data_IF_612829902363
#
_entry.id   IF_612829902363
#
_cell.length_a   1.000
_cell.length_b   1.000
_cell.length_c   1.000
_cell.angle_alpha   90.00
_cell.angle_beta   90.00
_cell.angle_gamma   90.00
#
_symmetry.space_group_name_H-M   'P 1'
#
loop_
_entity.id
_entity.type
_entity.pdbx_description
1 polymer ?
#
# COMPACT_ATOMS: atom_id res chain seq x y z
N UNK A 1 -11.17 11.83 12.82
CA UNK A 1 -10.63 12.79 11.92
C UNK A 1 -12.19 13.07 11.11
N UNK A 2 -12.57 11.58 10.46
CA UNK A 2 -14.11 12.14 9.66
C UNK A 2 -15.07 12.57 10.12
N UNK A 3 -15.11 11.67 11.24
CA UNK A 3 -16.49 12.68 12.08
C UNK A 3 -16.72 13.56 12.68
N UNK A 4 -15.06 14.10 13.37
CA UNK A 4 -15.14 15.48 13.92
C UNK A 4 -15.30 16.52 13.01
N UNK A 5 -14.70 16.07 11.72
CA UNK A 5 -14.71 17.38 10.81
C UNK A 5 -16.17 17.47 9.99
N UNK A 6 -16.94 16.42 9.94
CA UNK A 6 -18.17 15.78 9.30
C UNK A 6 -17.75 15.80 7.95
N UNK A 7 -16.48 15.33 7.19
CA UNK A 7 -16.35 15.10 5.72
C UNK A 7 -16.80 13.93 5.25
N UNK A 8 -17.62 14.62 4.07
CA UNK A 8 -18.45 13.89 2.98
C UNK A 8 -17.54 14.18 1.60
N UNK A 9 -18.22 12.94 0.65
CA UNK A 9 -17.01 12.52 -0.67
C UNK A 9 -15.99 12.62 -1.04
N UNK A 10 -15.49 11.75 0.24
CA UNK A 10 -14.22 11.27 0.62
C UNK A 10 -13.80 10.84 -0.50
N UNK A 11 -12.03 11.03 -0.99
CA UNK A 11 -11.20 9.91 -1.32
C UNK A 11 -10.52 9.76 -0.65
N UNK A 12 -9.78 8.53 -0.27
CA UNK A 12 -8.93 7.89 0.69
C UNK A 12 -7.86 7.42 -0.26
N UNK A 13 -6.66 7.91 0.14
CA UNK A 13 -5.21 7.84 -0.79
C UNK A 13 -4.38 6.79 0.40
N UNK A 14 -4.24 5.88 -0.15
CA UNK A 14 -3.12 4.93 0.53
C UNK A 14 -1.84 4.37 -0.19
N UNK A 15 -0.58 4.56 0.61
CA UNK A 15 0.56 3.95 -0.02
C UNK A 15 0.87 2.85 1.02
N UNK A 16 1.42 1.49 -0.07
CA UNK A 16 1.69 0.25 0.81
C UNK A 16 0.49 -0.27 1.79
N UNK A 17 1.37 -0.21 3.02
CA UNK A 17 0.23 -0.80 3.63
C UNK A 17 -0.99 -0.01 4.20
N UNK A 18 -0.89 1.19 3.60
CA UNK A 18 -1.60 2.39 3.78
C UNK A 18 -3.48 1.81 2.44
N UNK A 19 -2.78 1.23 2.01
CA UNK A 19 -3.85 0.36 1.23
C UNK A 19 -4.67 -0.11 1.63
N UNK A 20 -4.49 -1.37 2.50
CA UNK A 20 -5.25 -2.21 3.08
C UNK A 20 -6.33 -1.17 4.24
N UNK A 21 -5.40 -0.24 5.10
CA UNK A 21 -6.04 1.01 6.01
C UNK A 21 -7.09 1.96 5.40
N UNK A 22 -6.47 1.92 3.84
CA UNK A 22 -8.11 2.71 3.46
C UNK A 22 -8.88 2.37 3.18
N UNK A 23 -8.73 0.83 2.58
CA UNK A 23 -9.77 -0.19 2.19
C UNK A 23 -11.08 -0.29 3.44
N UNK A 24 -10.25 -0.53 4.48
CA UNK A 24 -10.97 -0.56 5.57
C UNK A 24 -11.99 0.96 6.48
N UNK A 25 -11.19 1.94 6.21
CA UNK A 25 -11.79 3.38 6.57
C UNK A 25 -12.70 3.07 5.19
N UNK A 26 -12.77 3.17 4.43
CA UNK A 26 -13.64 2.67 3.47
C UNK A 26 -15.20 2.39 3.84
N UNK A 27 -14.39 0.95 4.26
CA UNK A 27 -15.66 0.27 5.04
C UNK A 27 -16.71 0.43 6.40
N UNK A 28 -15.62 1.66 7.17
CA UNK A 28 -16.11 1.81 8.49
C UNK A 28 -16.77 3.64 7.97
N UNK A 29 -16.20 3.97 6.45
CA UNK A 29 -17.25 5.23 6.17
C UNK A 29 -18.03 4.99 5.48
N UNK A 30 -19.10 4.36 5.04
CA UNK A 30 -20.19 3.74 4.19
C UNK A 30 -20.73 4.80 4.13
N UNK A 31 -21.04 4.79 2.50
CA UNK A 31 -22.04 6.14 1.87
C UNK A 31 -21.19 7.76 2.17
N UNK A 32 -20.16 7.98 2.66
CA UNK A 32 -19.16 8.93 2.69
C UNK A 32 -17.93 9.24 1.81
N UNK A 33 -17.81 7.60 1.59
CA UNK A 33 -16.23 7.58 0.38
C UNK A 33 -16.68 7.46 -1.36
N UNK A 34 -16.41 8.14 -1.66
CA UNK A 34 -16.51 8.02 -3.02
C UNK A 34 -15.26 7.44 -3.94
N UNK A 35 -14.37 7.07 -3.92
CA UNK A 35 -13.29 6.58 -4.48
C UNK A 35 -12.33 6.10 -3.22
N UNK A 36 -11.49 5.13 -3.61
CA UNK A 36 -9.88 4.65 -3.03
C UNK A 36 -8.94 4.48 -3.64
N UNK A 37 -7.59 5.09 -3.67
CA UNK A 37 -6.74 5.23 -4.13
C UNK A 37 -5.60 4.47 -4.00
N UNK A 38 -4.54 3.58 -4.24
CA UNK A 38 -3.60 2.72 -4.05
C UNK A 38 -2.30 3.32 -4.55
N UNK A 39 -1.52 3.71 -3.79
CA UNK A 39 -0.13 4.15 -4.66
C UNK A 39 0.33 2.89 -4.51
N UNK A 40 1.14 1.85 -5.67
CA UNK A 40 1.80 1.26 -5.46
C UNK A 40 1.65 0.31 -3.71
N UNK A 41 0.11 -0.34 -4.14
CA UNK A 41 -0.39 -1.05 -2.96
C UNK A 41 -0.92 -2.51 -3.75
N UNK A 42 -1.89 -3.54 -2.92
CA UNK A 42 -2.69 -4.24 -3.54
C UNK A 42 -2.38 -5.32 -4.58
N UNK A 43 -1.36 -5.26 -4.57
CA UNK A 43 -0.97 -5.74 -6.10
C UNK A 43 -1.04 -7.45 -6.29
N UNK A 44 -1.70 -8.26 -5.19
CA UNK A 44 -1.95 -9.05 -5.35
C UNK A 44 -2.93 -9.62 -4.53
N UNK A 45 -4.20 -9.31 -4.07
CA UNK A 45 -4.80 -9.26 -3.58
C UNK A 45 -4.99 -10.97 -2.70
N UNK A 46 -4.48 -11.79 -3.82
CA UNK A 46 -4.83 -13.56 -3.58
C UNK A 46 -3.42 -13.73 -2.78
N UNK A 47 -2.40 -13.27 -2.49
CA UNK A 47 -1.16 -12.90 -1.42
C UNK A 47 -2.05 -13.36 -0.19
N UNK A 48 -1.13 -14.31 0.22
CA UNK A 48 -1.18 -15.11 1.96
C UNK A 48 0.13 -15.10 1.95
N UNK A 49 0.47 -14.45 3.47
CA UNK A 49 2.00 -14.52 3.66
C UNK A 49 1.83 -16.10 4.72
N UNK A 50 2.57 -17.17 4.55
CA UNK A 50 2.80 -18.35 5.25
C UNK A 50 3.17 -18.16 6.67
N UNK A 51 2.89 -18.93 7.46
CA UNK A 51 3.13 -18.74 9.03
C UNK A 51 4.74 -18.95 9.60
N UNK A 52 5.19 -19.39 8.43
CA UNK A 52 6.91 -19.98 9.28
C UNK A 52 7.49 -18.45 8.09
N UNK A 53 7.25 -17.69 7.12
CA UNK A 53 7.75 -16.86 6.46
C UNK A 53 7.86 -15.05 7.52
N UNK A 54 6.59 -15.34 7.80
CA UNK A 54 5.71 -14.38 9.20
C UNK A 54 6.07 -14.41 10.18
N UNK A 55 6.72 -15.48 10.69
CA UNK A 55 7.36 -15.70 12.00
C UNK A 55 8.98 -15.56 11.81
N UNK A 56 9.77 -15.52 10.74
CA UNK A 56 10.62 -15.37 10.33
C UNK A 56 11.22 -14.04 10.60
N UNK A 57 10.46 -13.28 9.80
CA UNK A 57 10.59 -11.85 9.36
C UNK A 57 10.06 -11.08 10.86
N UNK A 58 9.04 -11.48 11.72
CA UNK A 58 8.63 -10.60 13.26
C UNK A 58 9.99 -11.02 13.80
N UNK A 59 10.45 -11.85 13.88
CA UNK A 59 12.03 -12.27 14.60
C UNK A 59 13.17 -11.63 14.64
N UNK A 60 12.77 -11.67 12.82
CA UNK A 60 14.51 -10.74 12.70
C UNK A 60 13.87 -9.05 12.77
N UNK A 61 12.92 -8.44 12.93
CA UNK A 61 12.44 -7.23 13.30
C UNK A 61 12.49 -6.87 14.67
N UNK A 62 12.08 -7.76 15.65
CA UNK A 62 12.80 -7.64 17.08
C UNK A 62 13.93 -7.94 17.33
N UNK A 63 14.62 -8.85 16.41
CA UNK A 63 16.42 -8.95 17.10
C UNK A 63 16.83 -7.98 16.51
N UNK A 64 16.73 -7.25 15.50
CA UNK A 64 17.39 -6.25 14.83
C UNK A 64 16.56 -5.11 13.94
N UNK A 65 15.07 -4.17 14.83
CA UNK A 65 14.60 -3.46 13.32
C UNK A 65 14.93 -2.67 12.71
N UNK A 66 15.98 -1.71 13.14
CA UNK A 66 16.63 -1.05 12.18
C UNK A 66 17.56 -1.62 11.20
N UNK A 67 18.07 -2.89 11.72
CA UNK A 67 18.82 -3.17 10.27
C UNK A 67 18.19 -4.31 9.44
N UNK A 68 16.91 -4.86 9.75
CA UNK A 68 16.28 -5.18 8.82
C UNK A 68 15.35 -4.49 8.05
N UNK A 69 14.82 -3.38 8.50
CA UNK A 69 14.14 -2.30 7.61
C UNK A 69 14.93 -1.84 6.90
N UNK A 70 16.00 -1.59 6.95
CA UNK A 70 17.24 -0.82 6.43
C UNK A 70 17.25 -2.01 5.31
N UNK A 71 17.61 -3.02 5.34
CA UNK A 71 17.82 -4.04 3.92
C UNK A 71 17.07 -4.71 3.55
N UNK A 72 15.87 -4.51 3.84
CA UNK A 72 14.59 -4.45 3.15
C UNK A 72 14.21 -3.53 2.25
N UNK A 73 14.26 -2.13 2.74
CA UNK A 73 14.55 -1.05 2.03
C UNK A 73 15.31 -1.33 0.93
N UNK A 74 16.31 -1.53 1.01
CA UNK A 74 17.46 -0.95 -0.12
C UNK A 74 17.33 -2.38 -1.11
N UNK A 75 16.98 -3.16 -0.65
CA UNK A 75 16.90 -4.62 -1.28
C UNK A 75 15.39 -4.62 -2.46
N UNK A 76 14.41 -4.05 -1.72
CA UNK A 76 13.22 -4.33 -2.59
C UNK A 76 11.76 -3.60 -2.47
N UNK A 77 12.62 -2.26 -2.38
CA UNK A 77 11.52 -1.25 -3.04
C UNK A 77 12.42 -0.34 -3.84
N UNK A 78 13.32 -0.40 -4.50
CA UNK A 78 13.36 0.38 -5.31
C UNK A 78 14.49 -0.40 -6.14
N UNK A 79 14.33 0.39 -8.03
CA UNK A 79 15.04 -0.52 -8.82
C UNK A 79 16.53 -0.02 -8.77
N UNK A 80 17.20 -0.76 -9.53
CA UNK A 80 19.24 -0.69 -9.44
C UNK A 80 19.51 1.04 -10.26
N UNK A 81 18.71 1.77 -10.71
CA UNK A 81 18.69 3.19 -11.57
C UNK A 81 17.92 3.89 -10.51
N UNK A 82 17.22 3.88 -9.46
CA UNK A 82 16.59 4.84 -8.35
C UNK A 82 18.06 5.28 -7.85
N UNK A 83 17.06 6.86 -7.75
CA UNK A 83 18.01 7.79 -7.25
C UNK A 83 18.91 7.07 -5.50
N UNK A 84 19.76 7.04 -5.60
CA UNK A 84 20.36 7.18 -4.02
C UNK A 84 20.21 7.70 -2.84
N UNK A 85 20.08 9.10 -2.87
CA UNK A 85 20.10 9.82 -1.71
C UNK A 85 18.76 9.33 -1.28
N UNK A 86 17.34 9.03 -2.49
CA UNK A 86 16.02 8.92 -2.41
C UNK A 86 16.09 7.41 -1.19
N UNK A 87 16.81 6.70 -1.75
CA UNK A 87 16.93 5.33 -1.20
C UNK A 87 17.62 5.53 0.63
N UNK A 88 18.52 6.05 0.51
CA UNK A 88 19.28 6.63 1.42
C UNK A 88 18.39 7.18 2.85
N UNK A 89 17.58 8.29 1.98
CA UNK A 89 16.52 9.37 3.16
C UNK A 89 15.19 7.97 3.82
N UNK A 90 14.91 7.25 2.96
CA UNK A 90 13.77 6.42 3.09
C UNK A 90 14.23 5.56 3.83
N UNK A 91 15.31 4.34 3.72
CA UNK A 91 15.96 3.38 4.50
C UNK A 91 16.09 4.13 5.78
N UNK A 92 16.86 5.48 6.19
CA UNK A 92 16.98 5.85 7.66
C UNK A 92 15.67 6.50 7.69
N UNK A 93 14.64 7.10 7.56
CA UNK A 93 13.01 7.42 8.15
C UNK A 93 12.68 5.90 8.89
N UNK A 94 12.16 5.02 7.39
CA UNK A 94 11.50 3.73 7.52
C UNK A 94 12.33 2.80 9.18
N UNK A 95 13.71 3.10 9.16
CA UNK A 95 14.53 2.16 10.04
C UNK A 95 14.11 3.12 11.07
N UNK A 96 14.22 4.53 11.30
CA UNK A 96 14.13 5.00 12.67
C UNK A 96 12.77 5.05 13.75
N UNK A 97 11.49 4.41 12.83
CA UNK A 97 10.68 3.98 13.84
C UNK A 97 10.46 3.13 14.84
N UNK A 98 9.54 3.48 15.59
CA UNK A 98 9.69 2.79 16.87
C UNK A 98 9.26 1.34 16.38
N UNK A 99 10.00 0.26 17.55
CA UNK A 99 10.25 -1.09 17.04
C UNK A 99 8.87 -1.86 17.09
N UNK A 100 8.31 -1.75 18.12
CA UNK A 100 6.92 -1.88 18.39
C UNK A 100 5.88 -1.18 17.19
N UNK A 101 6.09 -0.41 17.09
CA UNK A 101 5.03 0.23 15.87
C UNK A 101 5.42 -0.21 14.83
N UNK A 102 6.21 -0.52 14.35
CA UNK A 102 6.68 -1.15 12.72
C UNK A 102 6.47 -2.30 12.85
N UNK A 103 6.81 -3.11 13.59
CA UNK A 103 6.31 -4.53 13.78
C UNK A 103 4.84 -5.06 13.91
N UNK A 104 4.24 -4.33 15.01
CA UNK A 104 3.03 -4.66 14.69
C UNK A 104 2.23 -4.27 13.76
N UNK A 105 2.60 -2.59 13.02
CA UNK A 105 2.00 -2.57 11.82
C UNK A 105 2.30 -3.88 10.96
N UNK A 106 3.20 -3.82 10.49
CA UNK A 106 3.40 -5.38 9.93
C UNK A 106 2.73 -7.04 9.98
N UNK A 107 3.02 -6.97 11.17
CA UNK A 107 2.25 -8.47 11.71
C UNK A 107 0.34 -8.24 11.67
N UNK A 108 0.04 -7.18 11.94
CA UNK A 108 -1.36 -6.67 11.09
C UNK A 108 -1.60 -6.85 9.54
N UNK A 109 -0.87 -5.92 9.10
CA UNK A 109 -0.89 -5.87 7.40
C UNK A 109 -0.68 -7.65 6.90
N UNK A 110 -0.08 -8.40 7.72
CA UNK A 110 -0.19 -9.61 6.94
C UNK A 110 -1.01 -10.43 7.33
N UNK A 111 -1.74 -10.25 8.44
CA UNK A 111 -2.95 -10.82 8.68
C UNK A 111 -4.84 -10.36 8.24
N UNK A 112 -4.27 -9.01 8.20
CA UNK A 112 -5.10 -8.39 7.14
C UNK A 112 -5.35 -9.49 5.68
N UNK A 113 -4.11 -9.25 5.16
CA UNK A 113 -4.49 -10.30 3.82
C UNK A 113 -4.71 -11.78 3.55
N UNK A 114 -3.89 -12.56 4.82
CA UNK A 114 -4.54 -13.89 5.20
C UNK A 114 -5.99 -13.90 5.78
N UNK A 115 -6.61 -13.11 6.54
CA UNK A 115 -7.79 -13.43 7.10
C UNK A 115 -8.96 -12.25 6.92
N UNK A 116 -8.64 -11.08 6.22
CA UNK A 116 -9.79 -10.03 6.01
C UNK A 116 -9.95 -9.51 4.48
N UNK A 117 -8.86 -9.86 3.78
CA UNK A 117 -8.99 -9.38 2.98
C UNK A 117 -9.87 -9.12 1.38
N UNK A 118 -10.68 -10.82 1.33
CA UNK A 118 -11.73 -11.02 0.63
C UNK A 118 -13.13 -10.23 0.99
N UNK A 119 -13.27 -10.20 2.27
CA UNK A 119 -14.34 -9.78 2.93
C UNK A 119 -14.10 -8.40 2.77
N UNK A 120 -13.54 -7.78 3.09
CA UNK A 120 -12.92 -6.22 3.14
C UNK A 120 -13.57 -5.61 1.72
N UNK A 121 -12.62 -6.63 0.69
CA UNK A 121 -13.06 -6.31 -0.76
C UNK A 121 -14.30 -6.14 -1.18
N UNK A 122 -15.14 -7.14 -1.24
CA UNK A 122 -16.28 -7.83 -1.07
C UNK A 122 -17.47 -6.49 -0.79
N UNK A 123 -17.20 -5.72 0.69
CA UNK A 123 -18.12 -5.26 1.32
C UNK A 123 -17.70 -3.53 0.46
N UNK A 124 -16.64 -3.23 -0.67
CA UNK A 124 -16.02 -2.03 -1.28
C UNK A 124 -17.24 -1.89 -2.54
N UNK A 125 -18.01 -0.95 -2.06
CA UNK A 125 -18.74 -0.36 -2.98
C UNK A 125 -18.66 0.63 -4.06
N UNK A 126 -17.28 1.34 -3.27
CA UNK A 126 -16.85 2.38 -4.45
C UNK A 126 -15.77 2.15 -5.65
N UNK A 127 -15.40 3.01 -6.63
CA UNK A 127 -14.44 2.99 -7.15
C UNK A 127 -12.77 2.45 -6.01
N UNK A 128 -12.19 1.25 -7.14
CA UNK A 128 -10.53 1.38 -6.37
C UNK A 128 -9.94 1.49 -7.53
N UNK A 129 -8.62 2.30 -7.39
CA UNK A 129 -8.14 2.77 -8.41
C UNK A 129 -6.39 2.44 -7.68
N UNK A 130 -5.99 1.93 -8.81
CA UNK A 130 -4.59 1.60 -8.14
C UNK A 130 -3.64 2.41 -9.57
N UNK A 131 -2.38 3.37 -8.59
CA UNK A 131 -1.48 3.80 -9.12
C UNK A 131 0.27 2.56 -8.72
N UNK A 132 0.11 1.71 -9.61
CA UNK A 132 1.02 1.29 -8.94
C UNK A 132 2.73 0.84 -10.36
N UNK A 133 3.77 0.38 -9.30
CA UNK A 133 5.40 0.80 -10.24
C UNK A 133 4.61 -0.44 -11.08
N UNK A 134 5.49 -0.88 -12.49
CA UNK A 134 5.63 -2.31 -13.15
C UNK A 134 6.77 -3.10 -12.83
N UNK A 135 7.10 -2.37 -12.07
CA UNK A 135 8.69 -3.32 -11.35
C UNK A 135 7.87 -4.50 -10.81
N UNK A 136 7.00 -4.91 -10.27
CA UNK A 136 6.26 -5.84 -9.60
C UNK A 136 4.71 -6.09 -10.46
N UNK A 137 4.71 -7.31 -10.79
CA UNK A 137 3.31 -8.00 -11.40
C UNK A 137 2.25 -7.04 -10.44
N UNK A 138 1.01 -6.66 -11.22
CA UNK A 138 -0.29 -6.05 -10.20
C UNK A 138 -1.52 -7.21 -11.04
N UNK A 139 -1.59 -7.93 -9.92
CA UNK A 139 -3.38 -8.95 -10.50
C UNK A 139 -4.11 -8.30 -10.54
N UNK A 140 -4.68 -7.63 -11.35
CA UNK A 140 -6.01 -6.57 -10.80
C UNK A 140 -6.98 -7.67 -11.65
N UNK A 141 -6.88 -9.21 -11.58
CA UNK A 141 -8.20 -9.68 -12.11
C UNK A 141 -8.36 -10.83 -10.67
N UNK A 142 -7.34 -10.81 -9.90
CA UNK A 142 -7.66 -11.45 -8.56
C UNK A 142 -8.63 -10.06 -7.76
N UNK A 143 -8.32 -8.95 -7.88
CA UNK A 143 -9.17 -7.77 -6.97
C UNK A 143 -10.54 -7.49 -8.19
N UNK A 144 -10.46 -8.02 -8.74
CA UNK A 144 -11.97 -7.50 -10.09
C UNK A 144 -12.95 -8.64 -9.84
N UNK A 145 -11.96 -9.72 -9.21
CA UNK A 145 -13.04 -11.25 -8.69
C UNK A 145 -13.91 -10.75 -7.32
N UNK A 146 -13.46 -10.02 -6.40
CA UNK A 146 -13.46 -9.36 -5.02
C UNK A 146 -14.70 -8.44 -5.11
N UNK A 147 -14.17 -7.26 -6.32
CA UNK A 147 -15.12 -5.96 -6.15
C UNK A 147 -15.28 -5.40 -7.42
N UNK A 148 -16.51 -4.76 -7.63
CA UNK A 148 -16.64 -4.81 -8.51
C UNK A 148 -16.23 -3.77 -9.48
N UNK A 149 -15.65 -2.75 -9.11
CA UNK A 149 -14.25 -1.69 -9.59
C UNK A 149 -13.39 -1.87 -9.21
N UNK A 150 -12.39 -2.39 -9.80
CA UNK A 150 -10.54 -2.45 -9.42
C UNK A 150 -10.04 -2.43 -10.91
N UNK A 151 -8.98 -1.26 -10.77
CA UNK A 151 -8.65 -1.16 -11.83
C UNK A 151 -6.86 -0.49 -11.49
N UNK A 152 -6.08 -0.87 -12.06
CA UNK A 152 -4.43 -0.21 -11.89
C UNK A 152 -3.66 0.38 -13.63
N UNK A 153 -3.53 1.32 -13.03
CA UNK A 153 -2.83 2.03 -13.73
C UNK A 153 -0.84 2.10 -13.72
N UNK A 154 -0.39 1.86 -14.12
CA UNK A 154 1.27 1.36 -14.20
C UNK A 154 2.00 2.32 -14.67
N UNK A 155 2.99 2.77 -13.79
CA UNK A 155 4.10 3.66 -13.74
C UNK A 155 5.35 2.95 -14.15
N UNK A 156 6.02 2.82 -15.13
CA UNK A 156 7.36 2.47 -15.44
C UNK A 156 8.71 2.93 -15.21
N UNK A 157 9.51 2.40 -14.87
CA UNK A 157 11.01 3.07 -14.65
C UNK A 157 10.85 4.07 -13.08
N UNK A 158 9.84 3.22 -12.50
CA UNK A 158 10.16 3.57 -10.79
C UNK A 158 9.52 2.36 -9.96
N UNK A 159 10.47 2.28 -8.59
CA UNK A 159 10.28 1.03 -7.15
C UNK A 159 9.10 1.51 -6.34
N UNK A 160 8.95 1.33 -5.23
CA UNK A 160 7.86 0.98 -5.01
C UNK A 160 7.17 2.65 -4.35
N UNK A 161 8.49 3.27 -4.14
CA UNK A 161 7.90 4.65 -3.98
C UNK A 161 7.71 5.31 -4.75
N UNK A 162 6.43 5.34 -5.99
CA UNK A 162 5.90 6.11 -7.16
C UNK A 162 5.84 7.33 -7.01
N UNK A 163 5.19 7.65 -6.08
CA UNK A 163 5.24 9.21 -5.81
C UNK A 163 6.68 10.38 -5.80
N UNK A 164 7.67 9.62 -5.16
CA UNK A 164 8.43 10.42 -4.92
C UNK A 164 9.64 10.05 -5.72
N UNK A 165 9.46 8.70 -7.04
CA UNK A 165 10.50 8.92 -7.53
C UNK A 165 9.85 9.16 -9.17
N UNK A 166 8.78 9.45 -9.27
CA UNK A 166 8.59 10.45 -10.42
C UNK A 166 7.21 10.80 -9.82
N UNK A 167 7.04 12.29 -9.52
CA UNK A 167 5.98 13.05 -8.46
C UNK A 167 5.29 13.47 -9.93
N UNK A 168 5.99 13.68 -11.44
CA UNK A 168 5.58 14.21 -12.29
C UNK A 168 4.50 13.40 -12.86
N UNK A 169 4.90 12.32 -13.29
CA UNK A 169 3.65 11.01 -13.95
C UNK A 169 3.02 10.44 -12.67
N UNK A 170 3.04 10.57 -11.43
CA UNK A 170 2.38 10.10 -10.51
C UNK A 170 1.24 11.38 -10.40
N UNK A 171 1.44 12.70 -10.43
CA UNK A 171 0.47 14.06 -9.98
C UNK A 171 -0.67 13.80 -11.34
N UNK A 172 -0.05 13.59 -12.80
CA UNK A 172 -0.63 13.41 -13.69
C UNK A 172 -1.94 12.32 -13.31
N UNK A 173 -1.32 11.13 -13.00
CA UNK A 173 -2.47 10.47 -12.94
C UNK A 173 -2.98 10.04 -12.10
N UNK A 174 -2.93 11.14 -10.69
CA UNK A 174 -4.12 11.64 -9.96
C UNK A 174 -4.70 12.16 -10.43
N UNK A 175 -4.29 13.25 -11.33
CA UNK A 175 -5.31 14.47 -11.55
C UNK A 175 -6.30 14.08 -12.39
N UNK A 176 -5.97 12.97 -13.25
CA UNK A 176 -7.03 12.67 -14.17
C UNK A 176 -7.75 11.93 -13.33
N UNK A 177 -7.17 11.00 -12.42
CA UNK A 177 -8.53 9.91 -11.38
C UNK A 177 -9.95 11.14 -10.97
N UNK A 178 -8.98 12.39 -10.16
CA UNK A 178 -9.71 13.05 -9.43
C UNK A 178 -10.91 13.86 -10.24
N UNK A 179 -10.52 13.62 -11.91
CA UNK A 179 -11.36 14.53 -13.03
C UNK A 179 -11.80 13.68 -13.79
N UNK A 180 -12.61 12.89 -13.72
CA UNK A 180 -12.73 11.94 -14.81
C UNK A 180 -13.76 12.80 -15.83
#
# INVERSE_FOLDING_TARGET
VADALQLEDIILVGHSMGGPVALEAARLLKGRVKMVIGADTLSDVSLRYADEQLAGMLAAMAADFPSTVEGLVRSSFFLPTSDPALIDQIARDMSAAPPAAGIGAFEGFARWFNEDVEKTLADIEVPIRLINSDYRPTNTLAGQALTASFEATLMSGVGHFVMQEDPAQFNAIMAELLNP
#
